data_IF_761975498246
#
_entry.id   IF_761975498246
#
_cell.length_a   1.000
_cell.length_b   1.000
_cell.length_c   1.000
_cell.angle_alpha   90.00
_cell.angle_beta   90.00
_cell.angle_gamma   90.00
#
_symmetry.space_group_name_H-M   'P 1'
#
loop_
_entity.id
_entity.type
_entity.pdbx_description
1 polymer ?
#
# COMPACT_ATOMS: atom_id res chain seq x y z
N UNK A 1 17.82 6.61 -22.44
CA UNK A 1 17.11 5.59 -21.64
C UNK A 1 15.95 6.16 -21.32
N UNK A 2 14.63 5.11 -21.24
CA UNK A 2 13.70 5.90 -20.62
C UNK A 2 13.70 5.45 -18.54
N UNK A 3 13.55 6.70 -17.86
CA UNK A 3 13.64 6.27 -16.38
C UNK A 3 12.39 5.90 -16.10
N UNK A 4 12.13 5.65 -15.12
CA UNK A 4 10.70 4.77 -14.69
C UNK A 4 10.86 5.24 -13.36
N UNK A 5 9.64 6.01 -12.63
CA UNK A 5 9.83 6.28 -11.23
C UNK A 5 9.16 5.09 -10.63
N UNK A 6 8.22 4.58 -10.96
CA UNK A 6 7.50 3.23 -9.91
C UNK A 6 8.43 2.20 -9.61
N UNK A 7 9.55 1.94 -10.08
CA UNK A 7 10.36 1.13 -9.13
C UNK A 7 10.97 1.46 -7.58
N UNK A 8 10.97 3.07 -7.44
CA UNK A 8 11.10 3.60 -6.67
C UNK A 8 9.94 2.74 -5.61
N UNK A 9 8.91 3.09 -5.55
CA UNK A 9 7.67 3.24 -5.33
C UNK A 9 7.31 1.64 -4.57
N UNK A 10 7.31 0.58 -5.77
CA UNK A 10 7.76 -0.88 -5.58
C UNK A 10 8.28 -1.36 -4.30
N UNK A 11 10.13 -0.59 -4.40
CA UNK A 11 10.87 -1.21 -3.71
C UNK A 11 10.18 -0.78 -2.50
N UNK A 12 10.37 0.88 -1.78
CA UNK A 12 9.99 1.36 -0.56
C UNK A 12 8.60 0.31 -0.35
N UNK A 13 7.66 -0.22 -1.06
CA UNK A 13 7.07 -0.45 -0.75
C UNK A 13 7.64 -2.11 0.00
N UNK A 14 8.19 -2.93 -0.64
CA UNK A 14 8.27 -4.23 -0.41
C UNK A 14 8.85 -3.86 1.06
N UNK A 15 9.56 -3.42 1.19
CA UNK A 15 10.24 -2.91 2.70
C UNK A 15 9.43 -2.86 3.51
N UNK A 16 8.37 -1.88 3.42
CA UNK A 16 7.24 -1.85 4.43
C UNK A 16 6.82 -3.28 4.61
N UNK A 17 6.33 -3.43 3.74
CA UNK A 17 5.90 -5.06 3.53
C UNK A 17 7.06 -5.75 4.28
N UNK A 18 7.98 -5.72 4.39
CA UNK A 18 9.07 -6.93 5.33
C UNK A 18 8.75 -6.38 6.85
N UNK A 19 8.70 -5.07 6.71
CA UNK A 19 8.65 -4.48 8.43
C UNK A 19 7.21 -4.84 8.84
N UNK A 20 6.16 -5.03 7.89
CA UNK A 20 5.09 -5.52 8.30
C UNK A 20 4.44 -6.91 8.59
N UNK A 21 5.58 -7.76 8.30
CA UNK A 21 5.64 -8.94 8.07
C UNK A 21 6.91 -9.82 9.25
N UNK A 22 7.74 -9.23 9.65
CA UNK A 22 8.71 -9.12 10.62
C UNK A 22 7.89 -8.74 12.02
N UNK A 23 7.50 -7.84 12.16
CA UNK A 23 6.22 -7.97 13.23
C UNK A 23 5.52 -8.93 13.59
N UNK A 24 4.72 -9.44 12.57
CA UNK A 24 3.61 -10.77 13.14
C UNK A 24 4.48 -12.05 13.08
N UNK A 25 5.98 -11.84 12.59
CA UNK A 25 6.95 -13.16 12.92
C UNK A 25 7.22 -13.02 14.61
N UNK A 26 7.46 -11.40 14.56
CA UNK A 26 8.02 -11.30 16.55
C UNK A 26 6.88 -11.23 17.12
N UNK A 27 5.75 -10.84 17.18
CA UNK A 27 4.37 -11.41 17.95
C UNK A 27 3.98 -13.00 18.17
N UNK A 28 3.76 -13.87 16.96
CA UNK A 28 4.02 -15.15 17.08
C UNK A 28 4.78 -15.92 17.69
N UNK A 29 6.02 -15.78 17.90
CA UNK A 29 7.17 -15.86 18.99
C UNK A 29 6.67 -15.88 20.00
N UNK A 30 6.51 -14.57 19.92
CA UNK A 30 6.21 -13.81 21.62
C UNK A 30 5.18 -15.13 22.14
N UNK A 31 4.17 -14.72 21.27
CA UNK A 31 2.89 -15.89 21.93
C UNK A 31 2.84 -17.44 21.86
N UNK A 32 3.71 -17.66 21.06
CA UNK A 32 3.79 -19.13 20.53
C UNK A 32 2.88 -19.62 19.76
N UNK A 33 2.37 -19.06 18.90
CA UNK A 33 1.02 -18.83 17.99
C UNK A 33 1.62 -19.05 16.45
N UNK A 34 0.99 -20.62 16.21
CA UNK A 34 2.15 -21.12 14.67
C UNK A 34 0.82 -20.61 13.76
N UNK A 35 -0.37 -20.69 14.07
CA UNK A 35 -1.43 -20.50 13.00
C UNK A 35 -3.18 -19.59 13.93
N UNK A 36 -3.37 -18.76 13.14
CA UNK A 36 -4.48 -17.15 13.91
C UNK A 36 -3.47 -16.81 14.17
N UNK A 37 -4.57 -15.69 15.32
CA UNK A 37 -4.17 -15.13 16.38
C UNK A 37 -3.97 -15.78 17.74
N UNK A 38 -4.51 -16.89 18.03
CA UNK A 38 -4.61 -17.59 19.30
C UNK A 38 -5.22 -16.71 20.82
N UNK A 39 -5.92 -15.87 19.78
CA UNK A 39 -6.97 -14.73 21.18
C UNK A 39 -6.02 -13.85 22.00
N UNK A 40 -4.98 -13.24 21.10
CA UNK A 40 -3.89 -12.39 21.17
C UNK A 40 -4.44 -11.50 20.45
N UNK A 41 -4.60 -10.13 20.82
CA UNK A 41 -5.37 -8.74 20.19
C UNK A 41 -4.14 -8.04 19.56
N UNK A 42 -2.90 -8.49 20.19
CA UNK A 42 -1.98 -7.10 19.11
C UNK A 42 -1.47 -8.18 18.13
N UNK A 43 -1.55 -9.84 18.26
CA UNK A 43 -1.34 -10.31 16.87
C UNK A 43 -1.91 -10.00 15.81
N UNK A 44 -3.89 -10.60 16.60
CA UNK A 44 -4.67 -10.46 15.65
C UNK A 44 -4.83 -9.26 14.57
N UNK A 45 -4.22 -7.60 15.40
CA UNK A 45 -3.87 -6.38 14.72
C UNK A 45 -2.80 -6.51 13.75
N UNK A 46 -1.40 -6.96 14.25
CA UNK A 46 -0.49 -7.30 13.26
C UNK A 46 -1.00 -7.87 12.04
N UNK A 47 -1.58 -9.00 12.31
CA UNK A 47 -1.97 -10.25 10.78
C UNK A 47 -2.54 -8.99 9.99
N UNK A 48 -4.07 -8.41 10.85
CA UNK A 48 -4.55 -7.47 9.77
C UNK A 48 -4.28 -6.62 8.97
N UNK A 49 -3.34 -5.74 9.46
CA UNK A 49 -2.57 -4.73 8.97
C UNK A 49 -1.71 -5.21 7.76
N UNK A 50 -1.29 -6.29 8.03
CA UNK A 50 -0.47 -6.69 6.88
C UNK A 50 -0.91 -7.80 6.10
N UNK A 51 -2.47 -7.80 6.07
CA UNK A 51 -3.10 -8.92 5.56
C UNK A 51 -3.76 -7.37 4.75
N UNK A 52 -4.36 -6.58 5.04
CA UNK A 52 -4.87 -5.56 4.53
C UNK A 52 -3.95 -4.71 3.47
N UNK A 53 -2.51 -4.57 3.42
CA UNK A 53 -1.17 -3.84 2.68
C UNK A 53 -1.48 -5.30 1.33
N UNK A 54 -1.38 -6.01 2.05
CA UNK A 54 -1.28 -7.05 0.66
C UNK A 54 -2.37 -6.86 -0.18
N UNK A 55 -3.69 -7.12 0.31
CA UNK A 55 -4.95 -6.63 -0.42
C UNK A 55 -4.90 -5.37 -1.75
N UNK A 56 -4.33 -4.72 -1.03
CA UNK A 56 -4.46 -3.68 -1.82
C UNK A 56 -3.72 -2.78 -2.80
N UNK A 57 -2.17 -2.94 -1.96
CA UNK A 57 -1.01 -2.65 -2.39
C UNK A 57 -0.67 -2.78 -3.73
N UNK A 58 -0.24 -4.89 -4.12
CA UNK A 58 0.05 -5.14 -4.92
C UNK A 58 -0.81 -4.52 -6.47
N UNK A 59 -2.13 -4.67 -6.45
CA UNK A 59 -3.16 -4.09 -7.69
C UNK A 59 -2.32 -2.34 -7.46
N UNK A 60 -2.37 -1.66 -6.49
CA UNK A 60 -2.06 -0.24 -6.65
C UNK A 60 -0.69 -0.13 -7.79
N UNK A 61 0.35 -0.93 -7.42
CA UNK A 61 1.57 -0.53 -7.44
C UNK A 61 1.80 -1.08 -9.14
N UNK A 62 1.19 -2.47 -9.39
CA UNK A 62 0.36 -2.77 -10.77
C UNK A 62 0.48 -1.42 -11.76
N UNK A 63 -0.77 -1.00 -10.94
CA UNK A 63 -1.56 0.40 -11.72
C UNK A 63 -0.62 1.33 -12.05
N UNK A 64 -0.06 1.80 -10.92
CA UNK A 64 1.42 2.48 -10.48
C UNK A 64 2.24 2.49 -12.27
N UNK A 65 2.38 0.80 -12.26
CA UNK A 65 3.87 0.63 -13.42
C UNK A 65 3.44 0.99 -14.53
N UNK A 66 1.40 0.56 -15.09
CA UNK A 66 0.84 0.61 -15.97
C UNK A 66 1.05 2.96 -16.29
N UNK A 67 0.58 3.55 -15.63
CA UNK A 67 0.83 4.72 -15.67
C UNK A 67 2.08 4.84 -15.88
N UNK A 68 2.89 4.75 -15.65
CA UNK A 68 4.63 4.72 -15.74
C UNK A 68 4.63 4.82 -17.17
N UNK A 69 4.38 3.53 -17.83
CA UNK A 69 4.32 3.09 -19.12
C UNK A 69 4.08 3.90 -20.03
N UNK A 70 2.55 4.17 -19.76
CA UNK A 70 2.08 4.61 -20.74
C UNK A 70 1.96 6.46 -20.90
N UNK A 71 2.20 6.72 -20.11
CA UNK A 71 2.55 8.04 -19.82
C UNK A 71 4.26 9.02 -19.82
N UNK A 72 4.06 10.38 -19.90
CA UNK A 72 5.66 11.07 -19.77
C UNK A 72 5.73 11.37 -18.58
N UNK A 73 4.42 11.88 -17.63
CA UNK A 73 4.42 12.98 -16.90
C UNK A 73 4.95 12.43 -15.49
N UNK A 74 6.29 12.20 -15.21
CA UNK A 74 6.79 10.77 -14.14
C UNK A 74 6.30 11.63 -12.69
N UNK A 75 5.69 12.84 -12.83
CA UNK A 75 5.30 14.06 -11.65
C UNK A 75 4.41 13.06 -11.36
N UNK A 76 2.81 12.72 -12.10
CA UNK A 76 1.81 11.75 -11.89
C UNK A 76 2.72 10.62 -10.54
N UNK A 77 3.11 9.98 -11.56
CA UNK A 77 4.10 8.59 -10.69
C UNK A 77 4.04 8.81 -9.21
N UNK A 78 5.21 9.79 -9.28
CA UNK A 78 5.55 10.65 -7.75
C UNK A 78 4.44 10.89 -6.51
N UNK A 79 3.39 11.86 -7.47
CA UNK A 79 2.44 11.91 -6.23
C UNK A 79 1.67 10.94 -6.14
N UNK A 80 1.56 10.27 -6.92
CA UNK A 80 0.32 8.84 -6.74
C UNK A 80 1.13 7.70 -5.67
N UNK A 81 2.51 7.62 -5.81
CA UNK A 81 3.64 6.98 -4.87
C UNK A 81 3.83 7.31 -3.72
N UNK A 82 3.79 8.85 -3.44
CA UNK A 82 3.88 9.00 -2.53
C UNK A 82 3.08 8.81 -1.77
N UNK A 83 1.40 9.62 -2.27
CA UNK A 83 0.13 9.34 -1.63
C UNK A 83 -0.02 7.89 -0.76
N UNK A 84 0.51 6.59 -1.75
CA UNK A 84 0.14 5.41 -1.51
C UNK A 84 0.76 5.09 -0.31
N UNK A 85 2.32 5.66 0.17
CA UNK A 85 2.91 5.00 0.52
C UNK A 85 2.22 5.64 2.04
N UNK A 86 2.39 7.05 2.13
CA UNK A 86 2.03 7.99 3.17
C UNK A 86 0.27 7.39 3.67
N UNK A 87 -0.19 6.90 2.87
CA UNK A 87 -1.75 6.02 3.33
C UNK A 87 -1.19 4.78 3.41
N UNK A 88 -0.71 4.08 3.51
CA UNK A 88 -0.59 2.75 3.98
C UNK A 88 0.34 2.76 5.42
N UNK A 89 0.70 3.56 5.73
CA UNK A 89 1.81 3.84 7.00
C UNK A 89 0.59 4.56 7.63
N UNK A 90 -0.32 5.76 7.07
CA UNK A 90 -1.10 5.99 8.46
C UNK A 90 -1.76 4.92 8.63
N UNK A 91 -2.53 4.14 7.89
CA UNK A 91 -3.10 2.81 7.58
C UNK A 91 -3.37 1.74 8.90
N UNK A 92 -1.46 1.77 8.70
CA UNK A 92 -1.09 0.47 9.49
C UNK A 92 -0.63 1.45 11.31
N UNK A 93 -0.44 2.46 11.28
CA UNK A 93 -0.29 2.92 12.43
C UNK A 93 -1.56 3.07 13.38
N UNK A 94 -2.52 3.53 12.19
CA UNK A 94 -4.04 3.44 12.81
C UNK A 94 -4.70 2.48 13.19
N UNK A 95 -4.15 1.38 12.21
CA UNK A 95 -5.00 -0.25 12.64
C UNK A 95 -4.05 -0.97 13.98
N UNK A 96 -2.88 -0.79 13.74
CA UNK A 96 -1.85 -1.43 14.83
C UNK A 96 -1.99 -0.55 16.19
N UNK A 97 -2.47 0.47 16.42
CA UNK A 97 -2.85 0.94 17.89
C UNK A 97 -4.34 1.11 18.18
N UNK A 98 -5.26 1.09 17.21
CA UNK A 98 -6.55 0.93 18.31
C UNK A 98 -7.57 -0.67 17.64
N UNK A 99 -8.39 -1.03 18.51
CA UNK A 99 -9.22 -1.88 18.06
C UNK A 99 -10.38 -1.09 16.95
N UNK A 100 -10.59 -0.07 17.80
CA UNK A 100 -11.83 0.70 16.81
C UNK A 100 -11.24 1.82 15.75
N UNK A 101 -12.26 2.33 15.50
CA UNK A 101 -12.22 3.31 14.42
C UNK A 101 -11.39 4.41 14.92
N UNK A 102 -10.31 4.67 13.62
CA UNK A 102 -9.04 5.38 14.20
C UNK A 102 -8.83 6.30 12.80
N UNK A 103 -8.66 7.85 13.20
CA UNK A 103 -8.67 8.69 11.88
C UNK A 103 -7.50 8.31 11.45
N UNK A 104 -6.26 7.58 11.26
CA UNK A 104 -5.25 7.56 10.60
C UNK A 104 -5.63 6.15 9.85
N UNK A 105 -6.14 4.92 10.20
CA UNK A 105 -6.75 3.98 9.67
C UNK A 105 -8.14 4.62 8.46
N UNK A 106 -8.66 5.44 8.93
CA UNK A 106 -9.96 5.94 7.78
C UNK A 106 -9.28 6.78 6.15
N UNK A 107 -8.19 8.05 7.09
CA UNK A 107 -7.83 8.46 6.12
C UNK A 107 -6.74 7.69 5.53
N UNK A 108 -5.71 6.62 5.77
CA UNK A 108 -5.12 5.70 5.00
C UNK A 108 -5.75 5.09 3.51
N UNK A 109 -6.54 4.54 4.48
CA UNK A 109 -7.61 3.81 3.17
C UNK A 109 -8.41 4.92 2.33
N UNK A 110 -8.63 5.68 2.43
CA UNK A 110 -9.34 6.72 1.54
C UNK A 110 -8.29 7.14 0.94
N UNK A 111 -7.42 7.77 1.62
CA UNK A 111 -5.39 7.95 0.12
C UNK A 111 -5.45 6.37 -0.78
N UNK A 112 -5.81 5.53 0.12
CA UNK A 112 -5.26 4.27 -1.14
C UNK A 112 -6.10 3.86 -2.08
N UNK A 113 -7.66 4.23 -1.75
CA UNK A 113 -8.74 4.13 -2.74
C UNK A 113 -8.80 4.99 -3.68
N UNK A 114 -8.38 6.42 -3.33
CA UNK A 114 -8.01 7.54 -3.59
C UNK A 114 -6.73 7.03 -5.11
N UNK A 115 -5.97 6.45 -5.18
CA UNK A 115 -4.52 6.06 -5.47
C UNK A 115 -5.03 5.38 -6.62
N UNK A 116 -5.81 4.12 -6.24
CA UNK A 116 -6.66 3.54 -6.85
C UNK A 116 -7.34 3.76 -8.23
N UNK A 117 -8.29 4.58 -7.81
CA UNK A 117 -8.97 4.88 -8.67
C UNK A 117 -8.39 6.09 -9.71
N UNK A 118 -7.65 6.96 -9.25
CA UNK A 118 -7.22 7.86 -10.17
C UNK A 118 -5.75 6.98 -11.05
N UNK A 119 -4.83 5.97 -10.47
CA UNK A 119 -4.08 5.43 -11.42
C UNK A 119 -4.70 3.93 -12.43
N UNK A 120 -5.65 4.19 -11.99
CA UNK A 120 -6.91 2.79 -12.93
C UNK A 120 -7.98 3.77 -13.83
N UNK A 121 -8.04 5.31 -13.92
CA UNK A 121 -8.68 5.94 -15.00
C UNK A 121 -7.26 6.31 -15.39
N UNK A 122 -6.26 6.69 -15.25
CA UNK A 122 -4.74 7.23 -15.59
C UNK A 122 -4.36 5.89 -16.94
N UNK A 123 -4.47 5.05 -16.30
CA UNK A 123 -3.80 3.49 -17.34
C UNK A 123 -5.04 3.24 -18.11
N UNK A 124 -6.19 3.35 -18.06
CA UNK A 124 -7.75 3.51 -18.56
C UNK A 124 -7.05 4.50 -19.87
N UNK A 125 -7.22 5.81 -19.77
CA UNK A 125 -7.17 6.87 -20.30
C UNK A 125 -5.79 6.46 -20.90
N UNK A 126 -4.90 5.99 -20.74
CA UNK A 126 -3.52 5.97 -21.59
C UNK A 126 -3.75 4.63 -22.71
N UNK A 127 -4.63 3.78 -22.61
CA UNK A 127 -4.96 2.85 -23.41
C UNK A 127 -5.83 3.22 -24.90
N UNK A 128 -6.30 4.76 -24.71
CA UNK A 128 -6.77 5.60 -26.04
C UNK A 128 -5.77 6.28 -26.47
N UNK A 129 -4.28 6.06 -26.40
CA UNK A 129 -3.24 7.12 -26.39
C UNK A 129 -3.78 8.83 -26.07
N UNK A 130 -4.61 9.35 -25.34
CA UNK A 130 -5.04 10.48 -24.51
C UNK A 130 -3.61 10.40 -23.48
N UNK A 131 -2.81 10.91 -24.08
CA UNK A 131 -1.91 11.83 -23.31
C UNK A 131 -1.98 12.56 -22.33
N UNK A 132 -1.87 12.41 -21.27
CA UNK A 132 -1.65 13.10 -19.99
C UNK A 132 -0.36 13.80 -19.90
N UNK A 133 0.16 15.00 -20.29
CA UNK A 133 0.80 16.27 -20.16
C UNK A 133 2.22 15.91 -19.89
#
# INVERSE_FOLDING_TARGET
MRLFASPLYIGLAALLLIVLSVRVMQLRDRHQVGIGDGGHPDLARAIRVQANFVEYVPLALLLLLCVDLVGDAKWIVHALGILLLLGRVLHAYGLGRSETRSFGRAVGMVLTLLVLVAAAGLAILGTFNIRFL
#
